data_IF_063081272861
#
_entry.id   IF_063081272861
#
_cell.length_a   1.000
_cell.length_b   1.000
_cell.length_c   1.000
_cell.angle_alpha   90.00
_cell.angle_beta   90.00
_cell.angle_gamma   90.00
#
_symmetry.space_group_name_H-M   'P 1'
#
loop_
_entity.id
_entity.type
_entity.pdbx_description
1 polymer ?
#
# COMPACT_ATOMS: atom_id res chain seq x y z
N UNK A 1 14.95 11.24 -18.12
CA UNK A 1 13.53 11.81 -18.57
C UNK A 1 13.05 11.63 -20.02
N UNK A 2 12.37 10.76 -19.92
CA UNK A 2 11.80 10.00 -20.86
C UNK A 2 10.49 9.69 -20.57
N UNK A 3 9.08 9.57 -21.77
CA UNK A 3 8.07 10.05 -21.86
C UNK A 3 7.78 9.00 -22.38
N UNK A 4 7.07 7.74 -21.95
CA UNK A 4 6.96 6.27 -22.01
C UNK A 4 5.22 6.26 -22.87
N UNK A 5 4.63 5.74 -23.82
CA UNK A 5 3.13 5.88 -23.62
C UNK A 5 3.04 4.02 -24.22
N UNK A 6 2.20 3.52 -23.59
CA UNK A 6 1.86 2.22 -24.20
C UNK A 6 0.50 1.88 -25.22
N UNK A 7 -0.55 2.98 -24.69
CA UNK A 7 -1.55 2.79 -25.67
C UNK A 7 -2.74 1.92 -25.57
N UNK A 8 -2.48 0.90 -26.06
CA UNK A 8 -3.64 0.01 -25.74
C UNK A 8 -2.87 -1.96 -26.01
N UNK A 9 -3.48 -2.28 -25.15
CA UNK A 9 -2.71 -3.90 -25.01
C UNK A 9 -1.75 -3.68 -23.80
N UNK A 10 -0.88 -5.25 -23.23
CA UNK A 10 -0.85 -4.98 -21.96
C UNK A 10 1.07 -4.84 -22.10
N UNK A 11 0.87 -3.57 -21.63
CA UNK A 11 2.69 -2.71 -22.15
C UNK A 11 3.43 -3.31 -20.50
N UNK A 12 4.11 -3.11 -20.94
CA UNK A 12 5.88 -2.81 -19.58
C UNK A 12 6.39 -1.90 -20.10
N UNK A 13 6.51 -1.07 -19.22
CA UNK A 13 7.00 0.56 -18.84
C UNK A 13 8.18 0.78 -18.18
N UNK A 14 9.08 1.23 -18.68
CA UNK A 14 10.55 1.09 -17.98
C UNK A 14 11.55 2.77 -18.46
N UNK A 15 11.44 3.58 -17.65
CA UNK A 15 11.70 4.96 -18.68
C UNK A 15 13.53 4.81 -17.90
N UNK A 16 14.18 3.28 -17.13
CA UNK A 16 15.23 4.08 -16.73
C UNK A 16 15.60 4.61 -16.09
N UNK A 17 16.79 5.07 -15.91
CA UNK A 17 17.12 6.05 -14.50
C UNK A 17 16.67 7.39 -15.10
N UNK A 18 16.28 8.23 -14.41
CA UNK A 18 15.70 9.59 -14.41
C UNK A 18 14.47 9.87 -14.26
N UNK A 19 14.12 10.75 -14.05
CA UNK A 19 12.87 11.30 -14.02
C UNK A 19 11.89 11.13 -15.16
N UNK A 20 11.28 9.90 -14.88
CA UNK A 20 9.99 9.88 -16.64
C UNK A 20 8.98 9.92 -16.12
N UNK A 21 8.21 9.90 -17.19
CA UNK A 21 6.75 9.36 -17.27
C UNK A 21 6.07 8.71 -17.95
N UNK A 22 5.65 7.97 -17.73
CA UNK A 22 4.97 6.20 -18.25
C UNK A 22 3.77 6.61 -17.89
N UNK A 23 2.88 6.60 -19.06
CA UNK A 23 1.24 6.53 -19.57
C UNK A 23 1.01 4.96 -20.23
N UNK A 24 0.37 3.86 -19.52
CA UNK A 24 0.31 3.18 -20.03
C UNK A 24 -1.05 3.10 -21.06
N UNK A 25 -2.26 3.37 -20.65
CA UNK A 25 -3.23 4.07 -21.45
C UNK A 25 -4.73 2.70 -21.41
N UNK A 26 -4.70 1.68 -22.21
CA UNK A 26 -5.76 0.68 -22.02
C UNK A 26 -5.65 -0.69 -21.98
N UNK A 27 -6.03 -1.89 -21.15
CA UNK A 27 -5.62 -2.95 -21.00
C UNK A 27 -4.56 -2.84 -19.72
N UNK A 28 -3.95 -3.94 -19.26
CA UNK A 28 -3.41 -3.56 -17.62
C UNK A 28 -1.77 -4.16 -18.35
N UNK A 29 -1.53 -2.87 -17.63
CA UNK A 29 0.14 -2.65 -17.76
C UNK A 29 0.90 -2.69 -16.46
N UNK A 30 2.32 -2.53 -16.80
CA UNK A 30 3.41 -2.75 -15.92
C UNK A 30 4.19 -2.08 -15.52
N UNK A 31 4.87 -1.00 -14.92
CA UNK A 31 5.49 0.21 -14.52
C UNK A 31 6.05 -0.59 -14.02
N UNK A 32 8.05 -0.11 -14.59
CA UNK A 32 8.77 -0.45 -13.38
C UNK A 32 9.32 1.16 -12.59
N UNK A 33 9.53 1.53 -11.49
CA UNK A 33 9.97 2.64 -10.92
C UNK A 33 11.31 2.80 -10.25
N UNK A 34 12.11 3.24 -10.69
CA UNK A 34 13.67 3.24 -10.07
C UNK A 34 13.89 4.71 -9.57
N UNK A 35 13.33 5.42 -10.04
CA UNK A 35 13.41 7.18 -9.51
C UNK A 35 12.11 7.45 -8.42
N UNK A 36 12.09 8.08 -7.29
CA UNK A 36 10.98 8.82 -6.78
C UNK A 36 10.02 9.69 -7.47
N UNK A 37 11.08 10.15 -8.09
CA UNK A 37 10.18 11.55 -9.40
C UNK A 37 9.32 10.97 -10.36
N UNK A 38 9.95 9.99 -10.74
CA UNK A 38 8.97 8.78 -11.71
C UNK A 38 7.38 9.14 -11.60
N UNK A 39 6.55 9.07 -12.65
CA UNK A 39 5.46 9.48 -12.78
C UNK A 39 4.37 8.60 -13.48
N UNK A 40 3.60 7.46 -13.19
CA UNK A 40 2.76 7.04 -13.73
C UNK A 40 1.10 7.93 -13.80
N UNK A 41 0.86 7.09 -15.00
CA UNK A 41 -0.05 7.97 -15.93
C UNK A 41 -1.18 6.77 -16.12
N UNK A 42 -2.19 6.65 -15.52
CA UNK A 42 -3.19 5.69 -16.39
C UNK A 42 -4.53 6.09 -16.45
N UNK A 43 -5.30 5.81 -17.30
CA UNK A 43 -6.29 6.12 -18.21
C UNK A 43 -7.61 5.62 -17.03
N UNK A 44 -8.66 6.56 -17.03
CA UNK A 44 -10.26 5.77 -15.96
C UNK A 44 -10.31 4.55 -16.94
N UNK A 45 -10.74 3.28 -16.02
CA UNK A 45 -10.84 2.26 -16.30
C UNK A 45 -9.41 1.43 -17.36
N UNK A 46 -8.72 1.88 -16.91
CA UNK A 46 -7.28 1.75 -17.87
C UNK A 46 -7.51 -0.17 -18.16
N UNK A 47 -7.26 -0.85 -16.97
CA UNK A 47 -6.99 -2.07 -16.72
C UNK A 47 -7.11 -2.51 -15.36
N UNK A 48 -6.46 -3.14 -15.33
CA UNK A 48 -6.03 -3.66 -13.74
C UNK A 48 -3.93 -3.63 -13.75
N UNK A 49 -4.00 -2.37 -13.16
CA UNK A 49 -2.41 -2.01 -13.72
C UNK A 49 -1.71 -2.66 -12.41
N UNK A 50 0.27 -2.96 -12.53
CA UNK A 50 1.01 -3.11 -11.82
C UNK A 50 2.27 -2.36 -11.65
N UNK A 51 2.92 -1.69 -10.78
CA UNK A 51 3.84 -0.74 -9.86
C UNK A 51 4.51 -1.63 -9.52
N UNK A 52 6.26 -2.00 -9.69
CA UNK A 52 6.81 -2.26 -9.29
C UNK A 52 8.03 -1.35 -9.06
N UNK A 53 8.09 -1.19 -7.52
CA UNK A 53 9.14 0.08 -7.29
C UNK A 53 10.54 -0.32 -6.94
N UNK A 54 11.81 -0.11 -7.32
CA UNK A 54 12.83 -0.38 -6.64
C UNK A 54 13.47 0.87 -5.58
N UNK A 55 12.74 2.05 -5.58
CA UNK A 55 12.78 2.77 -4.65
C UNK A 55 11.36 3.24 -3.87
N UNK A 56 11.66 3.69 -2.67
CA UNK A 56 10.91 4.60 -1.64
C UNK A 56 9.12 5.32 -3.35
N UNK A 57 8.27 4.65 -2.70
CA UNK A 57 7.27 5.35 -3.74
C UNK A 57 5.94 5.56 -3.05
N UNK A 58 5.50 6.57 -3.36
CA UNK A 58 4.16 6.98 -3.20
C UNK A 58 3.08 7.14 -4.64
N UNK A 59 2.04 6.60 -4.63
CA UNK A 59 0.88 6.41 -5.87
C UNK A 59 0.59 7.97 -6.35
N UNK A 60 0.80 8.34 -7.46
CA UNK A 60 -0.11 9.19 -7.57
C UNK A 60 -0.96 9.93 -7.61
N UNK A 61 -1.79 10.72 -7.24
CA UNK A 61 -3.30 11.07 -6.52
C UNK A 61 -3.94 10.60 -7.83
N UNK A 62 -5.33 10.09 -7.77
CA UNK A 62 -6.22 9.69 -9.04
C UNK A 62 -5.50 9.40 -10.57
N UNK A 63 -4.91 8.09 -10.38
CA UNK A 63 -4.52 7.34 -10.93
C UNK A 63 -5.19 6.39 -10.66
N UNK A 64 -6.10 5.06 -11.48
CA UNK A 64 -6.23 3.70 -10.95
C UNK A 64 -5.78 3.07 -10.93
N UNK A 65 -4.36 2.93 -9.89
CA UNK A 65 -3.46 1.36 -9.96
C UNK A 65 -3.65 1.02 -8.92
N UNK A 66 -4.05 -0.73 -9.14
CA UNK A 66 -4.09 -1.78 -8.43
C UNK A 66 -3.25 -2.26 -7.57
N UNK A 67 -2.05 -2.95 -7.50
CA UNK A 67 -1.15 -2.83 -7.75
C UNK A 67 0.39 -2.16 -7.18
N UNK A 68 0.50 -1.87 -6.15
CA UNK A 68 1.80 -1.90 -5.79
C UNK A 68 3.08 -2.46 -5.18
N UNK A 69 4.17 -2.89 -6.45
CA UNK A 69 5.21 -4.30 -5.07
C UNK A 69 6.44 -3.76 -5.04
N UNK A 70 7.03 -3.92 -4.28
CA UNK A 70 8.74 -3.76 -3.78
C UNK A 70 9.32 -4.80 -4.74
N UNK A 71 10.18 -4.40 -5.92
CA UNK A 71 11.27 -5.39 -6.50
C UNK A 71 11.92 -6.26 -5.73
N UNK A 72 11.73 -7.60 -6.30
CA UNK A 72 12.59 -8.50 -5.91
C UNK A 72 13.81 -8.62 -5.56
N UNK A 73 14.26 -8.83 -4.31
CA UNK A 73 15.77 -9.00 -3.86
C UNK A 73 15.63 -7.20 -2.83
N UNK A 74 14.36 -6.62 -2.87
CA UNK A 74 14.23 -5.47 -1.66
C UNK A 74 14.55 -5.80 -0.49
N UNK A 75 15.44 -5.17 0.31
CA UNK A 75 15.55 -5.09 2.14
C UNK A 75 14.84 -4.24 2.53
N UNK A 76 13.98 -3.68 2.20
CA UNK A 76 13.15 -2.78 2.59
C UNK A 76 13.00 -1.63 2.27
N UNK A 77 11.54 -1.33 2.29
CA UNK A 77 11.03 -0.36 1.48
C UNK A 77 9.55 0.56 2.46
N UNK A 78 9.15 2.25 1.63
CA UNK A 78 8.22 2.92 2.17
C UNK A 78 7.07 3.16 0.74
N UNK A 79 6.32 2.03 0.71
CA UNK A 79 5.35 2.32 0.03
C UNK A 79 3.85 2.57 0.36
N UNK A 80 3.29 3.67 -0.40
CA UNK A 80 1.98 3.81 -0.06
C UNK A 80 1.03 4.07 -1.27
N UNK A 81 -0.50 3.64 -1.58
CA UNK A 81 -1.21 3.55 -2.35
C UNK A 81 -1.76 4.79 -2.36
N UNK A 82 -2.81 5.02 -2.79
CA UNK A 82 -3.70 6.72 -3.01
C UNK A 82 -5.12 6.16 -2.38
N UNK A 83 -6.07 7.11 -3.25
CA UNK A 83 -7.27 7.04 -2.84
C UNK A 83 -8.81 5.55 -3.24
N UNK A 84 -7.50 5.27 -3.96
CA UNK A 84 -8.63 3.95 -4.63
C UNK A 84 -8.13 2.26 -3.60
N UNK A 85 -8.31 1.34 -3.80
CA UNK A 85 -8.22 0.18 -3.22
C UNK A 85 -7.28 -0.34 -3.93
N UNK A 86 -5.87 -0.35 -3.43
CA UNK A 86 -4.50 -1.55 -3.60
C UNK A 86 -4.46 -2.09 -3.06
N UNK A 87 -3.60 -2.96 -3.51
CA UNK A 87 -3.06 -4.28 -3.16
C UNK A 87 -1.23 -3.98 -3.43
N UNK A 88 -1.05 -3.74 -1.59
CA UNK A 88 0.66 -3.63 -1.57
C UNK A 88 1.11 -4.40 -0.92
N UNK A 89 2.59 -4.72 -1.30
CA UNK A 89 3.28 -5.97 -1.47
C UNK A 89 4.73 -5.18 -1.19
N UNK A 90 5.94 -5.59 0.30
CA UNK A 90 6.90 -5.21 0.90
C UNK A 90 8.09 -6.03 0.36
N UNK A 91 7.82 -7.38 -0.34
CA UNK A 91 8.03 -8.73 0.09
C UNK A 91 9.33 -9.01 1.44
N UNK A 92 10.67 -7.89 1.26
CA UNK A 92 11.56 -8.67 1.89
C UNK A 92 12.76 -7.14 2.71
N UNK A 93 12.97 -7.09 3.73
CA UNK A 93 13.38 -6.54 4.28
C UNK A 93 12.39 -6.18 5.55
N UNK A 94 12.96 -4.78 6.08
CA UNK A 94 11.82 -4.10 6.93
C UNK A 94 10.86 -2.76 6.02
N UNK A 95 9.95 -3.07 5.83
CA UNK A 95 8.77 -2.14 4.86
C UNK A 95 7.90 -1.07 5.83
N UNK A 96 7.78 -0.21 5.01
CA UNK A 96 6.67 0.47 5.67
C UNK A 96 5.50 0.75 4.68
N UNK A 97 4.40 -0.10 4.91
CA UNK A 97 3.22 0.08 3.78
C UNK A 97 2.07 0.48 4.58
N UNK A 98 1.08 1.71 3.70
CA UNK A 98 0.63 2.87 3.83
C UNK A 98 -0.71 2.60 2.65
N UNK A 99 -1.81 2.24 3.06
CA UNK A 99 -3.00 2.01 2.40
C UNK A 99 -3.51 3.00 1.36
N UNK A 100 -3.97 3.89 2.42
CA UNK A 100 -4.77 5.73 2.26
C UNK A 100 -5.92 5.50 1.97
N UNK A 101 -7.10 5.73 1.09
CA UNK A 101 -8.34 5.41 1.24
C UNK A 101 -8.78 4.34 0.59
N UNK A 102 -9.58 3.56 0.58
CA UNK A 102 -10.53 2.72 -0.01
C UNK A 102 -10.39 1.58 1.31
N UNK A 103 -10.56 0.26 0.32
CA UNK A 103 -10.25 -1.24 0.89
C UNK A 103 -9.55 -1.84 0.38
N UNK A 104 -7.94 -1.57 1.17
CA UNK A 104 -6.44 -2.10 0.88
C UNK A 104 -6.11 -3.38 1.20
N UNK A 105 -5.63 -3.79 0.13
CA UNK A 105 -5.05 -5.38 1.01
C UNK A 105 -3.28 -5.08 1.06
N UNK A 106 -3.08 -4.96 2.39
CA UNK A 106 -1.42 -5.01 2.84
C UNK A 106 -0.48 -6.30 3.25
N UNK A 107 0.74 -6.62 2.62
CA UNK A 107 1.51 -7.79 3.24
C UNK A 107 2.66 -7.46 3.02
N UNK A 108 3.42 -7.33 4.27
CA UNK A 108 4.53 -6.75 4.79
C UNK A 108 5.37 -8.11 4.10
N UNK A 109 5.41 -8.99 4.25
CA UNK A 109 5.92 -10.90 4.05
C UNK A 109 6.98 -11.01 4.71
N UNK A 110 8.35 -10.67 5.01
CA UNK A 110 9.65 -11.03 5.72
C UNK A 110 10.27 -9.77 5.83
N UNK A 111 10.33 -9.56 7.41
CA UNK A 111 10.41 -8.40 7.66
C UNK A 111 10.24 -7.77 9.05
N UNK A 112 10.34 -6.88 9.61
CA UNK A 112 10.03 -5.95 10.95
C UNK A 112 9.42 -5.09 10.08
N UNK A 113 8.08 -4.89 9.95
CA UNK A 113 7.05 -4.18 9.07
C UNK A 113 5.86 -3.57 9.57
N UNK A 114 5.55 -1.93 9.17
CA UNK A 114 5.06 -1.20 9.79
C UNK A 114 3.67 -0.70 8.65
N UNK A 115 2.62 -1.70 8.76
CA UNK A 115 1.34 -1.70 8.21
C UNK A 115 0.42 -0.70 8.82
N UNK A 116 -0.09 0.58 8.15
CA UNK A 116 -1.14 1.42 7.62
C UNK A 116 -2.39 1.09 7.35
N UNK A 117 -3.12 0.59 7.23
CA UNK A 117 -4.47 0.88 6.14
C UNK A 117 -4.74 1.63 5.57
N UNK A 118 -5.30 2.69 6.75
CA UNK A 118 -6.07 3.98 6.45
C UNK A 118 -7.53 4.34 6.68
N UNK A 119 -7.96 4.52 5.94
CA UNK A 119 -9.39 4.78 5.76
C UNK A 119 -10.02 4.07 4.53
N UNK A 120 -11.32 2.90 5.10
CA UNK A 120 -11.49 1.93 4.30
C UNK A 120 -11.58 0.63 5.19
N UNK A 121 -12.08 -0.90 5.01
CA UNK A 121 -11.88 -1.71 5.08
C UNK A 121 -10.51 -2.80 4.65
N UNK A 122 -9.71 -2.54 5.73
CA UNK A 122 -8.36 -3.11 4.79
C UNK A 122 -8.21 -4.47 5.43
N UNK A 123 -7.62 -5.35 4.73
CA UNK A 123 -6.92 -6.37 4.83
C UNK A 123 -5.32 -6.28 5.20
N UNK A 124 -4.66 -6.93 6.09
CA UNK A 124 -3.39 -6.44 6.53
C UNK A 124 -2.63 -7.90 6.85
N UNK A 125 -1.46 -8.25 6.29
CA UNK A 125 -0.86 -9.39 6.83
C UNK A 125 0.70 -8.99 7.23
N UNK A 126 1.09 -8.87 8.42
CA UNK A 126 2.72 -9.15 8.76
C UNK A 126 3.32 -9.84 7.86
N UNK A 127 3.33 -11.06 8.52
CA UNK A 127 4.26 -12.24 7.54
C UNK A 127 5.20 -12.22 8.83
N UNK A 128 6.65 -12.65 8.45
CA UNK A 128 7.40 -13.12 9.04
C UNK A 128 8.02 -11.93 9.80
N UNK A 129 8.11 -12.23 11.12
CA UNK A 129 8.82 -10.84 12.02
C UNK A 129 8.00 -10.43 12.87
N UNK A 130 8.48 -9.36 13.71
CA UNK A 130 7.98 -8.36 14.17
C UNK A 130 7.24 -7.80 14.21
N UNK A 131 5.80 -7.34 13.73
CA UNK A 131 4.83 -6.46 13.07
C UNK A 131 4.39 -5.28 13.81
N UNK A 132 3.91 -4.24 12.96
CA UNK A 132 3.44 -3.13 13.27
C UNK A 132 2.45 -2.77 12.78
N UNK A 133 1.09 -3.00 13.15
CA UNK A 133 -0.29 -2.49 12.68
C UNK A 133 -1.04 -1.32 13.24
N UNK A 134 -0.57 -0.25 12.54
CA UNK A 134 -0.95 1.36 12.98
C UNK A 134 -2.67 1.46 12.66
N UNK A 135 -3.01 2.16 13.24
CA UNK A 135 -3.99 2.39 13.58
C UNK A 135 -4.47 4.03 14.08
N UNK A 136 -5.01 4.68 13.26
CA UNK A 136 -4.91 6.51 13.29
C UNK A 136 -5.50 7.34 12.88
N UNK A 137 -6.74 6.76 12.21
CA UNK A 137 -8.11 6.86 11.95
C UNK A 137 -8.80 6.73 12.63
N UNK A 138 -10.16 7.36 12.44
CA UNK A 138 -11.41 7.46 13.55
C UNK A 138 -11.76 5.89 13.41
N UNK A 139 -11.91 4.56 14.02
CA UNK A 139 -12.34 3.96 13.21
C UNK A 139 -13.86 3.59 13.50
N UNK A 140 -14.91 3.40 12.46
CA UNK A 140 -16.01 3.24 12.46
C UNK A 140 -16.13 2.22 12.10
N UNK A 141 -17.76 1.49 13.07
CA UNK A 141 -18.11 -0.28 12.85
C UNK A 141 -18.62 -0.21 11.50
N UNK A 142 -18.58 1.00 10.67
CA UNK A 142 -19.53 0.57 9.47
C UNK A 142 -18.70 0.36 7.96
N UNK A 143 -17.77 1.27 8.29
CA UNK A 143 -16.43 1.46 6.80
C UNK A 143 -15.53 1.97 7.01
N UNK A 144 -14.85 1.85 8.08
CA UNK A 144 -13.31 1.23 8.78
C UNK A 144 -13.13 0.42 9.33
N UNK A 145 -13.49 -0.78 9.00
CA UNK A 145 -13.28 -2.29 9.85
C UNK A 145 -12.38 -3.25 9.27
N UNK A 146 -11.06 -2.64 9.48
CA UNK A 146 -9.68 -3.38 9.43
C UNK A 146 -9.74 -4.83 9.48
N UNK A 147 -8.99 -6.13 8.55
CA UNK A 147 -8.74 -7.56 9.76
C UNK A 147 -7.16 -7.80 9.17
N UNK A 148 -6.84 -7.81 10.48
CA UNK A 148 -5.42 -8.44 10.72
C UNK A 148 -5.72 -9.91 10.44
N UNK A 149 -4.54 -10.45 9.43
CA UNK A 149 -4.95 -11.48 8.84
C UNK A 149 -4.09 -12.80 9.47
N UNK A 150 -2.79 -12.35 9.97
CA UNK A 150 -1.80 -13.56 10.74
C UNK A 150 -1.38 -12.73 11.98
N UNK A 151 -1.62 -12.35 12.76
CA UNK A 151 -1.47 -11.52 13.89
C UNK A 151 -0.78 -12.26 14.94
N UNK A 152 0.16 -12.10 15.46
CA UNK A 152 1.70 -13.03 16.13
C UNK A 152 1.23 -12.43 17.35
N UNK A 153 1.10 -12.56 18.73
CA UNK A 153 0.80 -11.98 19.76
C UNK A 153 1.96 -11.94 20.73
N UNK A 154 2.66 -12.64 20.30
CA UNK A 154 4.01 -13.04 20.68
C UNK A 154 5.30 -11.73 19.71
N UNK A 155 5.23 -11.82 18.70
CA UNK A 155 6.04 -10.56 17.48
C UNK A 155 5.30 -9.40 17.45
N UNK A 156 4.10 -9.78 17.25
CA UNK A 156 3.36 -8.23 16.44
C UNK A 156 2.56 -7.10 17.25
N UNK A 157 2.71 -5.95 17.09
CA UNK A 157 1.91 -4.77 18.13
C UNK A 157 0.88 -4.31 17.21
N UNK A 158 -0.03 -3.34 18.21
CA UNK A 158 -1.07 -2.91 17.21
C UNK A 158 -1.05 -1.24 18.13
N UNK A 159 -0.68 -0.67 17.14
CA UNK A 159 -0.58 0.67 17.90
C UNK A 159 -1.72 1.59 16.95
N UNK A 160 -2.04 2.08 18.26
CA UNK A 160 -3.04 2.78 18.37
C UNK A 160 -2.72 4.15 18.44
N UNK A 161 -3.56 5.11 17.82
CA UNK A 161 -2.91 6.52 17.84
C UNK A 161 -4.30 7.23 18.76
N UNK A 162 -3.79 8.63 19.33
CA UNK A 162 -4.89 9.41 19.84
C UNK A 162 -6.25 9.38 19.41
N UNK A 163 -6.26 10.05 17.83
CA UNK A 163 -7.45 9.97 17.19
C UNK A 163 -8.22 8.63 16.98
N UNK A 164 -7.66 7.52 17.16
CA UNK A 164 -8.81 6.67 17.19
C UNK A 164 -9.57 6.56 18.79
N UNK A 165 -8.90 7.10 20.18
CA UNK A 165 -9.24 7.05 21.21
C UNK A 165 -10.38 8.26 21.77
N UNK A 166 -10.14 9.31 20.76
CA UNK A 166 -11.39 10.06 20.84
C UNK A 166 -12.38 9.61 19.66
N UNK A 167 -12.43 9.09 19.20
CA UNK A 167 -13.36 8.02 18.06
C UNK A 167 -14.29 7.17 19.16
N UNK A 168 -13.61 6.78 20.09
CA UNK A 168 -14.20 5.99 21.26
C UNK A 168 -15.03 6.84 22.25
N UNK A 169 -14.84 7.93 22.50
CA UNK A 169 -15.61 8.78 23.09
C UNK A 169 -15.88 8.41 24.65
N UNK A 170 -16.55 8.24 25.19
CA UNK A 170 -16.76 8.18 27.02
C UNK A 170 -15.52 6.78 27.16
N UNK A 171 -15.03 7.17 28.93
CA UNK A 171 -14.18 6.16 28.89
C UNK A 171 -14.41 4.68 29.28
N UNK A 172 -13.69 4.09 28.41
CA UNK A 172 -14.32 2.26 28.42
C UNK A 172 -13.28 1.09 28.89
N UNK A 173 -13.48 0.28 28.79
CA UNK A 173 -12.56 -0.59 29.17
C UNK A 173 -12.41 -1.49 27.85
N UNK A 174 -11.32 -1.79 27.06
CA UNK A 174 -10.69 -2.75 26.41
C UNK A 174 -11.16 -3.64 27.41
N UNK A 175 -11.53 -4.80 26.91
CA UNK A 175 -11.89 -6.09 27.56
C UNK A 175 -11.48 -7.31 26.48
N UNK A 176 -10.83 -8.49 26.89
CA UNK A 176 -10.36 -9.21 25.62
C UNK A 176 -11.90 -9.71 25.46
N UNK A 177 -12.36 -10.26 24.36
CA UNK A 177 -13.46 -10.61 23.87
C UNK A 177 -13.38 -12.19 24.53
N UNK A 178 -14.40 -13.00 24.71
CA UNK A 178 -14.75 -14.18 25.05
C UNK A 178 -14.64 -15.22 23.98
#
# INVERSE_FOLDING_TARGET
NDILNGLAGNDLLNGGAGADTMAGGSDNDTYYIDNAADKVKEAIAGGSDTVYASVNYTLPTGQEIEFLRANSGATGRSLTGNAFNNTIIGLGGNDTLVGGQGNDTLNGSAGVDRLRGGAGNDNLTGGTGPDSFVFDTALNSATNVDRIVDFSSVADSILLNQSVFTAAGAPGTLAAGA
#
